data_IF_267336776764
#
_entry.id   IF_267336776764
#
_cell.length_a   1.000
_cell.length_b   1.000
_cell.length_c   1.000
_cell.angle_alpha   90.00
_cell.angle_beta   90.00
_cell.angle_gamma   90.00
#
_symmetry.space_group_name_H-M   'P 1'
#
loop_
_entity.id
_entity.type
_entity.pdbx_description
1 polymer ?
#
# COMPACT_ATOMS: atom_id res chain seq x y z
N UNK A 1 0.06 -19.03 -20.24
CA UNK A 1 0.46 -17.79 -20.48
C UNK A 1 -0.44 -16.61 -20.97
N UNK A 2 -0.68 -15.60 -19.96
CA UNK A 2 -1.38 -14.83 -19.88
C UNK A 2 -1.03 -13.37 -21.21
N UNK A 3 -2.20 -13.69 -21.75
CA UNK A 3 -1.60 -12.96 -23.41
C UNK A 3 -1.44 -11.45 -23.25
N UNK A 4 -1.11 -10.69 -24.71
CA UNK A 4 -0.93 -9.64 -24.75
C UNK A 4 -2.04 -8.96 -24.71
N UNK A 5 -2.23 -7.31 -23.84
CA UNK A 5 -3.41 -6.61 -23.63
C UNK A 5 -2.95 -4.83 -24.66
N UNK A 6 -3.65 -4.30 -25.03
CA UNK A 6 -3.26 -3.09 -25.75
C UNK A 6 -3.92 -2.32 -24.86
N UNK A 7 -3.43 -1.08 -24.45
CA UNK A 7 -3.77 -0.05 -23.87
C UNK A 7 -4.83 1.09 -24.60
N UNK A 8 -6.03 1.20 -24.16
CA UNK A 8 -6.84 1.69 -24.75
C UNK A 8 -6.91 3.55 -25.17
N UNK A 9 -7.06 4.26 -26.13
CA UNK A 9 -6.88 5.59 -26.22
C UNK A 9 -7.10 6.39 -25.14
N UNK A 10 -8.17 6.11 -24.37
CA UNK A 10 -8.49 6.76 -23.11
C UNK A 10 -7.35 5.78 -21.87
N UNK A 11 -6.37 5.02 -22.16
CA UNK A 11 -5.33 5.07 -21.12
C UNK A 11 -6.37 3.66 -20.21
N UNK A 12 -7.16 3.04 -20.85
CA UNK A 12 -7.67 1.99 -20.18
C UNK A 12 -7.29 0.58 -20.25
N UNK A 13 -6.55 -0.22 -19.25
CA UNK A 13 -6.37 -1.42 -19.03
C UNK A 13 -7.66 -2.05 -19.18
N UNK A 14 -7.54 -3.60 -19.57
CA UNK A 14 -8.91 -4.52 -19.13
C UNK A 14 -8.17 -5.67 -18.37
N UNK A 15 -8.73 -6.12 -17.08
CA UNK A 15 -8.31 -7.41 -17.09
C UNK A 15 -9.14 -8.61 -16.84
N UNK A 16 -9.10 -9.43 -17.80
CA UNK A 16 -9.58 -10.46 -18.13
C UNK A 16 -10.13 -11.41 -16.90
N UNK A 17 -11.39 -12.38 -16.92
CA UNK A 17 -11.99 -12.44 -16.34
C UNK A 17 -10.72 -13.83 -15.47
N UNK A 18 -10.51 -14.90 -16.13
CA UNK A 18 -9.61 -15.63 -15.72
C UNK A 18 -8.36 -14.98 -14.92
N UNK A 19 -8.08 -13.46 -15.40
CA UNK A 19 -6.95 -13.22 -14.13
C UNK A 19 -7.79 -12.60 -13.18
N UNK A 20 -8.98 -11.66 -12.78
CA UNK A 20 -9.43 -11.61 -11.50
C UNK A 20 -9.93 -12.84 -10.37
N UNK A 21 -10.39 -14.11 -11.43
CA UNK A 21 -10.59 -15.14 -10.39
C UNK A 21 -9.55 -15.38 -9.91
N UNK A 22 -8.41 -15.46 -10.28
CA UNK A 22 -7.10 -16.28 -9.78
C UNK A 22 -6.66 -15.23 -8.73
N UNK A 23 -6.91 -13.57 -9.20
CA UNK A 23 -6.44 -12.73 -7.84
C UNK A 23 -7.48 -12.39 -7.25
N UNK A 24 -8.43 -13.24 -7.12
CA UNK A 24 -9.77 -12.98 -5.57
C UNK A 24 -10.28 -11.66 -6.33
N UNK A 25 -10.46 -10.95 -7.24
CA UNK A 25 -11.02 -9.32 -7.57
C UNK A 25 -12.39 -9.11 -7.51
N UNK A 26 -12.82 -8.51 -6.69
CA UNK A 26 -14.48 -7.92 -7.31
C UNK A 26 -14.73 -6.68 -7.90
N UNK A 27 -15.37 -6.52 -8.26
CA UNK A 27 -16.06 -5.32 -9.16
C UNK A 27 -15.87 -4.09 -7.88
N UNK A 28 -15.59 -3.15 -7.78
CA UNK A 28 -15.34 -2.20 -6.75
C UNK A 28 -13.80 -1.72 -5.38
N UNK A 29 -13.52 -3.13 -6.02
CA UNK A 29 -12.13 -3.69 -5.66
C UNK A 29 -10.67 -2.58 -5.89
N UNK A 30 -9.94 -1.98 -4.78
CA UNK A 30 -8.70 -0.89 -5.39
C UNK A 30 -7.66 -1.77 -5.77
N UNK A 31 -7.31 -1.02 -6.35
CA UNK A 31 -5.58 -1.55 -7.02
C UNK A 31 -4.70 -0.65 -6.80
N UNK A 32 -3.48 -1.09 -6.16
CA UNK A 32 -2.40 -0.10 -6.11
C UNK A 32 -1.39 -0.76 -7.46
N UNK A 33 -0.52 0.56 -8.01
CA UNK A 33 0.25 0.47 -8.84
C UNK A 33 1.12 1.02 -8.41
N UNK A 34 2.25 0.25 -8.65
CA UNK A 34 3.66 0.56 -8.26
C UNK A 34 4.78 0.24 -9.30
N UNK A 35 5.67 1.11 -9.35
CA UNK A 35 6.98 1.12 -10.31
C UNK A 35 8.52 0.19 -9.44
N UNK A 36 8.66 -0.87 -9.90
CA UNK A 36 9.75 -1.09 -9.24
C UNK A 36 10.90 -1.68 -10.11
N UNK A 37 11.93 -1.34 -10.71
CA UNK A 37 13.14 -1.48 -10.76
C UNK A 37 12.42 -1.42 -13.01
N UNK A 38 11.49 -0.90 -13.14
CA UNK A 38 10.90 -0.43 -14.56
C UNK A 38 9.80 -1.50 -14.99
N UNK A 39 9.63 -2.12 -13.65
CA UNK A 39 8.35 -3.07 -13.93
C UNK A 39 7.24 -2.43 -13.37
N UNK A 40 6.01 -2.31 -13.77
CA UNK A 40 4.56 -2.52 -13.27
C UNK A 40 4.35 -3.75 -12.28
N UNK A 41 4.31 -3.09 -11.03
CA UNK A 41 3.58 -4.22 -9.78
C UNK A 41 1.96 -3.71 -10.13
N UNK A 42 0.83 -4.52 -9.91
CA UNK A 42 -0.01 -4.42 -9.52
C UNK A 42 -0.47 -5.25 -8.01
N UNK A 43 -1.36 -4.90 -7.21
CA UNK A 43 -1.75 -4.99 -6.01
C UNK A 43 -3.05 -5.04 -5.52
N UNK A 44 -3.44 -5.90 -5.25
CA UNK A 44 -5.04 -5.53 -4.30
C UNK A 44 -4.94 -4.95 -3.18
N UNK A 45 -5.35 -3.80 -3.32
CA UNK A 45 -5.55 -2.99 -1.65
C UNK A 45 -6.80 -3.72 -0.82
N UNK A 46 -7.17 -4.82 -1.69
CA UNK A 46 -8.36 -5.56 -0.73
C UNK A 46 -7.40 -6.19 0.22
N UNK A 47 -6.95 -5.67 1.46
CA UNK A 47 -6.56 -6.65 2.49
C UNK A 47 -7.61 -6.12 3.65
N UNK A 48 -8.62 -7.27 4.30
CA UNK A 48 -9.66 -6.79 5.33
C UNK A 48 -8.37 -7.05 6.35
N UNK A 49 -8.45 -5.37 7.30
CA UNK A 49 -7.69 -5.73 8.13
C UNK A 49 -7.47 -7.01 9.13
N UNK A 50 -8.81 -7.76 9.51
CA UNK A 50 -9.08 -8.78 10.01
C UNK A 50 -8.48 -9.90 9.38
N UNK A 51 -8.24 -9.87 7.93
CA UNK A 51 -7.79 -10.97 7.53
C UNK A 51 -6.52 -11.08 8.11
N UNK A 52 -5.85 -9.97 8.35
CA UNK A 52 -4.18 -9.59 9.14
C UNK A 52 -4.27 -9.93 10.19
N UNK A 53 -5.41 -10.47 10.77
CA UNK A 53 -5.66 -10.97 12.64
C UNK A 53 -5.29 -11.85 12.97
N UNK A 54 -4.15 -12.08 13.53
CA UNK A 54 -3.16 -13.59 13.76
C UNK A 54 -2.16 -13.89 12.79
N UNK A 55 -1.92 -13.03 11.80
CA UNK A 55 -1.07 -13.12 11.60
C UNK A 55 0.59 -12.96 12.01
N UNK A 56 0.00 -11.64 12.92
CA UNK A 56 1.19 -11.57 13.76
C UNK A 56 1.59 -12.90 14.97
N UNK A 57 2.27 -13.33 14.95
CA UNK A 57 2.70 -15.20 15.90
C UNK A 57 2.43 -14.16 17.36
N UNK A 58 3.06 -15.17 18.19
CA UNK A 58 3.13 -14.84 19.13
C UNK A 58 4.14 -13.14 19.67
N UNK A 59 4.04 -12.48 20.70
CA UNK A 59 4.64 -11.18 20.61
C UNK A 59 5.98 -11.93 21.28
N UNK A 60 7.23 -11.50 20.85
CA UNK A 60 8.42 -12.09 21.01
C UNK A 60 9.28 -11.52 22.40
N UNK A 61 8.45 -10.28 23.05
CA UNK A 61 9.06 -9.79 24.14
C UNK A 61 7.58 -10.19 25.25
N UNK A 62 6.25 -10.97 24.67
CA UNK A 62 5.08 -10.77 25.68
C UNK A 62 4.60 -9.36 25.15
N UNK A 63 2.97 -9.94 26.04
CA UNK A 63 2.07 -8.74 25.59
C UNK A 63 2.87 -7.21 26.40
N UNK A 64 2.71 -6.25 25.54
CA UNK A 64 2.87 -4.88 26.26
C UNK A 64 2.17 -4.51 27.24
N UNK A 65 2.44 -3.95 28.39
CA UNK A 65 0.85 -2.61 28.84
C UNK A 65 1.13 -1.55 27.60
N UNK A 66 -0.03 -0.62 27.82
CA UNK A 66 -0.67 0.76 27.54
C UNK A 66 0.58 1.66 27.88
N UNK A 67 1.17 1.48 29.22
CA UNK A 67 2.20 2.45 29.43
C UNK A 67 3.57 2.15 28.60
N UNK A 68 3.86 0.89 28.40
CA UNK A 68 5.04 0.76 27.77
C UNK A 68 5.00 1.30 26.18
N UNK A 69 3.47 1.42 25.85
CA UNK A 69 2.94 1.65 24.21
C UNK A 69 3.69 3.14 24.13
N UNK A 70 2.72 3.56 24.85
CA UNK A 70 2.96 5.49 24.98
C UNK A 70 4.25 5.97 25.25
N UNK A 71 5.39 5.34 26.19
CA UNK A 71 6.64 5.00 26.33
C UNK A 71 7.12 5.12 25.07
N UNK A 72 6.99 4.08 24.57
CA UNK A 72 7.81 3.73 23.27
C UNK A 72 7.52 4.76 22.20
N UNK A 73 5.70 5.18 21.97
CA UNK A 73 5.88 6.07 21.01
C UNK A 73 6.17 7.14 21.68
N UNK A 74 6.43 7.78 22.52
CA UNK A 74 6.88 9.43 23.01
C UNK A 74 8.15 9.07 22.35
N UNK A 75 9.04 8.23 22.98
CA UNK A 75 10.46 8.06 22.49
C UNK A 75 11.06 8.01 20.78
N UNK A 76 10.03 7.21 20.78
CA UNK A 76 10.30 7.21 18.92
C UNK A 76 9.87 8.74 18.12
N UNK A 77 8.53 9.26 18.62
CA UNK A 77 8.21 10.34 17.85
C UNK A 77 9.29 12.17 18.23
N UNK A 78 9.84 11.53 19.28
CA UNK A 78 11.17 12.52 19.55
C UNK A 78 12.15 12.37 18.46
N UNK A 79 12.29 11.60 17.48
CA UNK A 79 13.29 11.97 16.60
C UNK A 79 13.30 12.18 15.33
N UNK A 80 11.65 12.26 15.03
CA UNK A 80 10.89 12.68 13.65
C UNK A 80 10.70 13.89 13.49
N UNK A 81 10.30 14.93 14.46
CA UNK A 81 9.92 15.78 14.35
C UNK A 81 10.42 16.90 13.80
N UNK A 82 11.97 16.58 12.90
CA UNK A 82 12.83 17.44 12.39
C UNK A 82 12.74 16.97 10.30
N UNK A 83 11.75 17.46 10.21
CA UNK A 83 11.64 17.38 8.87
C UNK A 83 10.62 18.47 8.07
N UNK A 84 10.41 19.52 8.66
CA UNK A 84 9.29 20.45 7.73
C UNK A 84 10.19 21.43 6.81
N UNK A 85 10.76 20.37 6.05
CA UNK A 85 11.52 21.02 4.78
C UNK A 85 10.52 21.36 3.78
N UNK A 86 10.22 22.47 3.55
CA UNK A 86 10.23 23.19 2.83
C UNK A 86 9.43 22.78 1.31
N UNK A 87 7.77 23.16 1.42
CA UNK A 87 7.01 23.51 0.38
C UNK A 87 7.44 25.06 -0.29
N UNK A 88 8.68 24.83 -1.38
CA UNK A 88 8.80 25.88 -1.91
C UNK A 88 7.68 25.96 -3.64
N UNK A 89 6.09 26.94 -2.91
CA UNK A 89 5.72 27.43 -4.43
C UNK A 89 6.76 28.17 -5.46
N UNK A 90 7.07 27.15 -6.37
CA UNK A 90 7.60 27.04 -7.52
C UNK A 90 6.38 27.09 -8.28
N UNK A 91 6.09 28.00 -9.34
CA UNK A 91 5.22 27.93 -10.45
C UNK A 91 4.35 27.03 -11.17
N UNK A 92 3.30 27.39 -11.25
CA UNK A 92 1.97 27.95 -11.97
C UNK A 92 2.65 29.06 -12.31
N UNK A 93 3.24 28.67 -13.99
CA UNK A 93 3.24 30.29 -14.91
C UNK A 93 3.84 28.95 -16.07
N UNK A 94 2.22 29.23 -16.95
CA UNK A 94 2.68 28.91 -18.64
C UNK A 94 1.23 28.26 -18.83
#
# INVERSE_FOLDING_TARGET
MWGEFTLSPKGQITLPKDLRDALGLQPGDQLVFSVIDGEVVMTPKSINFNDLAGLLGSPPNGRASLEEIDAAVTDAAGNDVVDEGRRSKSDIAA
#
